data_IF_830075232418
#
_entry.id   IF_830075232418
#
_cell.length_a   1.000
_cell.length_b   1.000
_cell.length_c   1.000
_cell.angle_alpha   90.00
_cell.angle_beta   90.00
_cell.angle_gamma   90.00
#
_symmetry.space_group_name_H-M   'P 1'
#
loop_
_entity.id
_entity.type
_entity.pdbx_description
1 polymer ?
#
# COMPACT_ATOMS: atom_id res chain seq x y z
N UNK A 1 -20.97 -30.90 31.06
CA UNK A 1 -19.32 -29.94 31.25
C UNK A 1 -18.33 -29.63 29.86
N UNK A 2 -19.14 -29.15 29.09
CA UNK A 2 -17.96 -28.79 27.81
C UNK A 2 -16.83 -27.72 28.25
N UNK A 3 -16.04 -28.34 28.25
CA UNK A 3 -14.58 -27.88 28.18
C UNK A 3 -14.51 -26.41 27.36
N UNK A 4 -14.54 -25.59 27.73
CA UNK A 4 -14.20 -24.22 27.03
C UNK A 4 -12.78 -24.36 26.83
N UNK A 5 -12.87 -25.00 25.30
CA UNK A 5 -11.84 -24.78 24.77
C UNK A 5 -11.44 -23.49 24.28
N UNK A 6 -10.54 -22.82 24.84
CA UNK A 6 -9.87 -21.55 24.82
C UNK A 6 -9.24 -21.86 23.03
N UNK A 7 -10.23 -21.69 22.09
CA UNK A 7 -9.52 -21.52 20.10
C UNK A 7 -9.17 -20.10 20.18
N UNK A 8 -7.64 -20.39 19.93
CA UNK A 8 -7.50 -19.23 19.40
C UNK A 8 -7.91 -18.46 17.79
N UNK A 9 -8.90 -17.72 18.21
CA UNK A 9 -9.58 -17.11 16.68
C UNK A 9 -8.21 -16.50 15.83
N UNK A 10 -9.09 -16.84 14.61
CA UNK A 10 -7.94 -16.57 13.41
C UNK A 10 -6.94 -17.05 13.17
N UNK A 11 -6.77 -18.92 13.82
CA UNK A 11 -5.44 -18.91 13.95
C UNK A 11 -5.99 -20.38 13.07
N UNK A 12 -5.07 -20.87 11.82
CA UNK A 12 -4.94 -22.13 11.48
C UNK A 12 -5.13 -23.10 12.91
N UNK A 13 -5.66 -24.25 12.84
CA UNK A 13 -5.22 -25.28 13.81
C UNK A 13 -4.71 -26.44 13.38
N UNK A 14 -3.59 -27.26 12.97
CA UNK A 14 -3.30 -28.65 12.60
C UNK A 14 -2.30 -28.98 13.40
N UNK A 15 -2.56 -30.31 13.45
CA UNK A 15 -2.02 -31.37 14.09
C UNK A 15 -2.17 -31.20 15.50
N UNK A 16 -2.69 -30.60 16.13
CA UNK A 16 -2.19 -30.20 17.57
C UNK A 16 -1.77 -29.00 17.97
N UNK A 17 -1.74 -28.73 16.92
CA UNK A 17 -0.90 -26.97 16.88
C UNK A 17 -1.55 -25.65 16.35
N UNK A 18 -1.49 -24.88 16.72
CA UNK A 18 -2.02 -23.22 16.28
C UNK A 18 -0.64 -22.34 15.56
N UNK A 19 -1.15 -21.98 14.29
CA UNK A 19 -0.13 -21.61 13.40
C UNK A 19 -0.88 -20.13 13.05
N UNK A 20 -0.42 -19.10 12.72
CA UNK A 20 -0.60 -17.99 11.55
C UNK A 20 -0.46 -17.83 10.35
N UNK A 21 -1.82 -18.03 10.04
CA UNK A 21 -1.63 -18.71 8.64
C UNK A 21 -1.15 -17.54 7.45
N UNK A 22 -0.59 -16.33 7.38
CA UNK A 22 -0.05 -15.24 7.02
C UNK A 22 0.71 -14.24 7.68
N UNK A 23 1.33 -13.67 6.89
CA UNK A 23 2.26 -12.60 7.80
C UNK A 23 3.19 -13.13 8.77
N UNK A 24 4.50 -14.24 7.91
CA UNK A 24 5.44 -14.25 9.11
C UNK A 24 6.65 -13.94 8.72
N UNK A 25 6.47 -13.19 7.50
CA UNK A 25 7.47 -11.85 7.24
C UNK A 25 8.01 -10.87 8.29
N UNK A 26 6.74 -10.53 9.02
CA UNK A 26 6.81 -9.37 9.95
C UNK A 26 7.56 -10.30 10.84
N UNK A 27 6.75 -11.36 11.41
CA UNK A 27 7.98 -12.13 12.16
C UNK A 27 9.73 -12.09 12.18
N UNK A 28 9.80 -13.19 10.75
CA UNK A 28 11.20 -13.30 10.66
C UNK A 28 11.97 -11.95 10.83
N UNK A 29 11.64 -10.31 10.67
CA UNK A 29 12.06 -9.07 10.43
C UNK A 29 12.21 -8.99 11.78
N UNK A 30 11.42 -8.95 12.87
CA UNK A 30 11.39 -8.55 13.86
C UNK A 30 11.73 -9.42 15.45
N UNK A 31 10.39 -10.04 15.69
CA UNK A 31 10.09 -11.24 16.38
C UNK A 31 11.44 -11.74 16.65
N UNK A 32 12.05 -12.98 15.38
CA UNK A 32 12.63 -14.06 16.01
C UNK A 32 14.00 -13.22 15.87
N UNK A 33 14.19 -12.27 15.62
CA UNK A 33 15.74 -11.67 15.37
C UNK A 33 15.57 -11.07 17.12
N UNK A 34 14.49 -10.49 17.83
CA UNK A 34 14.79 -9.91 18.71
C UNK A 34 14.59 -10.85 19.79
N UNK A 35 14.12 -11.80 19.75
CA UNK A 35 14.16 -13.12 21.12
C UNK A 35 15.63 -13.59 20.90
N UNK A 36 16.33 -13.65 19.73
CA UNK A 36 17.35 -14.57 19.10
C UNK A 36 18.32 -13.70 19.98
N UNK A 37 18.51 -12.41 20.02
CA UNK A 37 19.54 -11.38 20.87
C UNK A 37 18.88 -11.24 22.20
N UNK A 38 17.94 -11.23 22.48
CA UNK A 38 17.49 -10.89 24.29
C UNK A 38 17.46 -11.91 24.99
N UNK A 39 16.95 -12.89 24.45
CA UNK A 39 16.09 -13.94 24.89
C UNK A 39 14.69 -13.96 25.62
N UNK A 40 13.98 -12.42 24.80
CA UNK A 40 12.64 -12.46 25.71
C UNK A 40 11.66 -12.40 24.55
N UNK A 41 10.60 -13.23 24.97
CA UNK A 41 9.64 -13.53 23.47
C UNK A 41 8.40 -12.03 23.91
N UNK A 42 7.62 -12.30 22.69
CA UNK A 42 6.67 -11.07 22.85
C UNK A 42 6.87 -9.64 22.72
N UNK A 43 7.71 -9.17 21.73
CA UNK A 43 7.92 -8.30 21.27
C UNK A 43 6.63 -7.66 20.55
N UNK A 44 6.27 -6.46 21.56
CA UNK A 44 4.85 -5.69 20.82
C UNK A 44 5.24 -4.99 19.89
N UNK A 45 4.43 -5.52 18.88
CA UNK A 45 3.66 -4.60 17.32
C UNK A 45 4.40 -3.30 17.30
N UNK A 46 3.46 -2.42 18.25
CA UNK A 46 4.13 -0.73 17.84
C UNK A 46 5.12 -0.37 17.68
N UNK A 47 6.12 -0.18 18.31
CA UNK A 47 7.30 -0.49 17.72
C UNK A 47 8.27 -0.74 16.62
N UNK A 48 7.45 -1.75 15.97
CA UNK A 48 8.21 -3.19 15.01
C UNK A 48 7.25 -1.88 13.85
N UNK A 49 6.15 -1.13 13.69
CA UNK A 49 5.08 -0.91 13.27
C UNK A 49 5.65 0.52 12.72
N UNK A 50 6.17 1.21 13.79
CA UNK A 50 6.97 2.67 13.21
C UNK A 50 8.21 2.60 12.66
N UNK A 51 8.98 1.23 12.87
CA UNK A 51 10.62 1.32 12.03
C UNK A 51 9.78 0.74 10.44
N UNK A 52 8.97 0.19 10.31
CA UNK A 52 8.42 -0.15 9.34
C UNK A 52 7.81 1.13 8.58
N UNK A 53 7.21 2.71 9.22
CA UNK A 53 6.03 3.42 8.68
C UNK A 53 7.76 4.53 8.93
N UNK A 54 8.37 4.47 9.03
CA UNK A 54 9.98 5.25 8.95
C UNK A 54 10.27 4.93 7.32
N UNK A 55 10.39 3.50 7.36
CA UNK A 55 11.30 3.00 6.00
C UNK A 55 9.63 3.39 4.91
N UNK A 56 8.68 3.08 5.10
CA UNK A 56 7.92 3.92 3.98
C UNK A 56 7.74 4.95 4.08
N UNK A 57 8.16 6.19 4.60
CA UNK A 57 8.04 7.40 4.32
C UNK A 57 9.37 7.63 3.58
N UNK A 58 10.74 7.11 4.65
CA UNK A 58 11.86 7.09 3.50
C UNK A 58 11.77 6.83 1.83
N UNK A 59 11.22 5.45 1.79
CA UNK A 59 10.94 4.78 0.34
C UNK A 59 9.95 5.84 -0.68
N UNK A 60 8.98 6.37 -0.01
CA UNK A 60 8.14 7.53 -0.35
C UNK A 60 9.09 8.58 -1.30
N UNK A 61 9.67 8.98 -0.20
CA UNK A 61 10.98 9.93 -0.82
C UNK A 61 11.46 9.56 -1.79
N UNK A 62 12.44 8.16 -1.69
CA UNK A 62 13.19 8.09 -2.11
C UNK A 62 12.48 7.00 -3.80
N UNK A 63 11.32 7.12 -4.13
CA UNK A 63 10.37 6.84 -5.26
C UNK A 63 9.69 8.16 -6.07
N UNK A 64 9.65 8.74 -5.96
CA UNK A 64 9.17 10.30 -5.84
C UNK A 64 10.33 11.07 -6.27
N UNK A 65 11.99 10.60 -5.15
CA UNK A 65 12.59 11.64 -6.19
C UNK A 65 13.41 10.43 -7.31
N UNK A 66 12.84 9.20 -7.46
CA UNK A 66 13.44 8.66 -8.79
C UNK A 66 12.64 9.31 -10.13
N UNK A 67 11.31 9.10 -9.66
CA UNK A 67 9.88 9.24 -10.15
C UNK A 67 10.36 10.59 -11.11
N UNK A 68 10.56 12.14 -10.01
CA UNK A 68 11.01 13.19 -10.76
C UNK A 68 12.14 13.18 -11.89
N UNK A 69 13.34 12.48 -11.16
CA UNK A 69 14.77 12.75 -11.88
C UNK A 69 14.35 11.90 -13.49
N UNK A 70 13.54 11.11 -13.29
CA UNK A 70 13.45 9.73 -14.82
C UNK A 70 12.59 10.65 -15.60
N UNK A 71 11.21 11.57 -15.18
CA UNK A 71 9.96 11.96 -16.28
C UNK A 71 9.41 13.36 -15.66
N UNK A 72 10.23 13.96 -14.64
CA UNK A 72 9.89 15.67 -14.44
C UNK A 72 11.32 16.08 -13.40
N UNK A 73 11.96 16.41 -14.38
CA UNK A 73 13.11 17.27 -13.87
C UNK A 73 13.54 18.59 -13.71
N UNK A 74 12.47 19.57 -14.34
CA UNK A 74 12.30 20.47 -13.47
C UNK A 74 11.15 20.75 -13.10
N UNK A 75 10.46 19.61 -11.83
CA UNK A 75 9.52 19.14 -10.97
C UNK A 75 10.12 20.16 -9.78
N UNK A 76 9.00 21.40 -9.15
CA UNK A 76 9.30 22.29 -7.75
C UNK A 76 9.75 21.24 -6.76
N UNK A 77 10.85 21.83 -5.44
CA UNK A 77 10.86 21.63 -4.71
C UNK A 77 9.19 21.54 -4.10
N UNK A 78 8.22 21.90 -4.21
CA UNK A 78 7.14 22.17 -3.30
C UNK A 78 6.19 21.26 -4.13
N UNK A 79 6.35 20.80 -5.78
CA UNK A 79 5.70 19.81 -5.68
C UNK A 79 5.85 18.07 -5.52
N UNK A 80 7.52 18.20 -5.32
CA UNK A 80 8.15 16.93 -4.89
C UNK A 80 7.69 16.72 -3.46
N UNK A 81 8.03 17.61 -2.47
CA UNK A 81 7.53 17.43 -1.12
C UNK A 81 6.30 17.41 -0.56
N UNK A 82 5.36 18.20 -1.80
CA UNK A 82 3.43 17.62 -1.57
C UNK A 82 3.31 16.22 -2.10
N UNK A 83 3.99 15.72 -3.09
CA UNK A 83 3.88 14.57 -3.35
C UNK A 83 3.86 13.24 -1.97
N UNK A 84 4.98 13.50 -1.68
CA UNK A 84 5.41 12.98 -0.75
C UNK A 84 4.57 12.89 0.57
N UNK A 85 4.37 14.08 0.94
CA UNK A 85 3.44 14.17 1.79
C UNK A 85 1.95 13.68 1.62
N UNK A 86 1.28 13.85 0.58
CA UNK A 86 -0.03 13.25 -0.23
C UNK A 86 0.12 11.33 -0.03
N UNK A 87 1.15 11.05 -0.48
CA UNK A 87 1.58 9.39 -0.40
C UNK A 87 1.64 9.36 1.21
N UNK A 88 2.48 9.66 2.07
CA UNK A 88 2.57 9.78 3.50
C UNK A 88 1.11 9.63 4.18
N UNK A 89 0.43 10.54 4.28
CA UNK A 89 -0.64 10.87 4.30
C UNK A 89 -1.90 10.45 3.99
N UNK A 90 -1.94 9.81 2.77
CA UNK A 90 -3.03 9.51 2.19
C UNK A 90 -2.92 7.79 1.97
N UNK A 91 -2.20 7.11 2.59
CA UNK A 91 -1.64 5.89 2.66
C UNK A 91 -2.25 4.96 3.84
N UNK A 92 -2.80 5.71 4.66
CA UNK A 92 -3.99 5.46 6.04
C UNK A 92 -2.94 4.34 6.87
N UNK A 93 -1.41 4.62 6.73
CA UNK A 93 -0.91 4.34 7.81
C UNK A 93 -1.20 4.72 8.98
N UNK A 94 -2.01 6.09 9.44
CA UNK A 94 -2.42 6.41 10.55
C UNK A 94 -3.21 5.68 11.35
N UNK A 95 -3.99 4.84 10.57
CA UNK A 95 -5.00 4.20 10.53
C UNK A 95 -4.63 2.86 11.62
N UNK A 96 -3.95 2.12 10.80
CA UNK A 96 -3.40 0.84 11.32
C UNK A 96 -2.37 1.32 12.58
N UNK A 97 -1.62 2.56 12.69
CA UNK A 97 -1.12 2.50 13.81
C UNK A 97 -1.63 2.55 14.72
N UNK A 98 -3.32 2.85 14.94
CA UNK A 98 -4.08 2.77 16.10
C UNK A 98 -4.33 1.36 16.50
N UNK A 99 -4.60 0.99 15.29
CA UNK A 99 -5.11 -0.78 15.48
C UNK A 99 -3.84 -1.77 15.46
N UNK A 100 -2.73 -1.65 16.45
CA UNK A 100 -1.23 -2.53 16.39
C UNK A 100 -1.91 -4.18 16.64
N UNK A 101 -2.65 -4.48 15.76
CA UNK A 101 -3.13 -5.90 16.09
C UNK A 101 -1.79 -7.03 14.57
N UNK A 102 -2.18 -8.26 14.87
CA UNK A 102 -2.01 -8.90 13.64
C UNK A 102 -1.68 -8.26 12.21
N UNK A 103 -2.81 -8.26 11.95
CA UNK A 103 -3.61 -8.02 10.68
C UNK A 103 -2.49 -6.70 10.08
N UNK A 104 -2.91 -5.48 10.61
CA UNK A 104 -2.72 -4.20 10.86
C UNK A 104 -1.28 -4.38 10.76
N UNK A 105 -0.35 -5.23 11.62
CA UNK A 105 1.02 -5.24 11.31
C UNK A 105 1.39 -5.68 9.99
N UNK A 106 1.39 -6.85 9.65
CA UNK A 106 1.62 -7.54 8.50
C UNK A 106 0.91 -6.66 7.05
N UNK A 107 0.31 -5.98 7.42
CA UNK A 107 -0.51 -4.44 6.05
C UNK A 107 0.70 -3.58 6.29
N UNK A 108 1.24 -2.77 7.72
CA UNK A 108 1.88 -2.00 7.33
C UNK A 108 3.81 -2.59 7.13
N UNK A 109 4.19 -3.88 6.83
CA UNK A 109 5.05 -4.08 6.95
C UNK A 109 5.23 -4.39 5.07
N UNK A 110 4.11 -5.29 4.64
CA UNK A 110 3.83 -5.34 3.59
C UNK A 110 3.76 -4.05 2.90
N UNK A 111 3.16 -3.32 3.20
CA UNK A 111 3.13 -1.65 2.20
C UNK A 111 4.63 -0.91 2.40
N UNK A 112 5.12 -1.36 3.19
CA UNK A 112 6.56 -0.52 3.65
C UNK A 112 7.39 -1.50 2.32
N UNK A 113 7.48 -2.68 2.63
CA UNK A 113 8.54 -3.49 1.65
C UNK A 113 7.84 -3.08 0.18
N UNK A 114 6.65 -2.95 -0.21
CA UNK A 114 6.34 -2.62 -1.38
C UNK A 114 6.93 -1.34 -2.08
N UNK A 115 6.71 -0.24 -1.29
CA UNK A 115 7.21 0.95 -1.30
C UNK A 115 8.56 0.70 -1.72
N UNK A 116 9.45 -0.19 -0.96
CA UNK A 116 11.05 -0.19 -0.68
C UNK A 116 11.25 -0.57 -2.14
N UNK A 117 10.27 -2.16 -2.88
CA UNK A 117 10.85 -2.32 -3.73
C UNK A 117 10.94 -1.50 -5.30
N UNK A 118 9.76 -0.57 -4.90
CA UNK A 118 9.42 0.25 -6.18
C UNK A 118 10.48 1.69 -6.12
N UNK A 119 11.02 1.98 -4.93
CA UNK A 119 12.08 3.11 -4.69
C UNK A 119 13.53 2.31 -5.49
N UNK A 120 13.80 0.90 -4.88
CA UNK A 120 14.92 0.23 -5.38
C UNK A 120 15.00 -0.09 -7.06
N UNK A 121 13.61 -0.35 -7.39
CA UNK A 121 13.79 -0.82 -8.89
C UNK A 121 14.07 0.46 -9.94
N UNK A 122 12.60 1.42 -9.31
CA UNK A 122 13.36 2.98 -9.65
C UNK A 122 14.81 3.32 -10.08
N UNK A 123 15.38 3.38 -9.03
CA UNK A 123 16.79 3.91 -8.53
C UNK A 123 17.61 3.08 -9.63
N UNK A 124 17.30 1.90 -9.57
CA UNK A 124 18.18 0.57 -10.52
C UNK A 124 18.05 1.43 -12.40
N UNK A 125 16.59 1.30 -12.34
CA UNK A 125 16.17 2.30 -14.12
C UNK A 125 16.80 3.06 -13.58
N UNK A 126 17.16 4.12 -13.32
CA UNK A 126 18.28 5.26 -13.20
C UNK A 126 19.08 5.33 -13.14
N UNK A 127 20.25 4.09 -12.66
CA UNK A 127 21.15 3.61 -12.33
C UNK A 127 21.82 3.85 -13.77
N UNK A 128 23.58 4.56 -14.04
CA UNK A 128 24.28 4.08 -15.12
C UNK A 128 24.31 2.30 -15.44
N UNK A 129 25.00 2.21 -16.05
CA UNK A 129 25.20 0.53 -16.43
C UNK A 129 27.26 0.91 -16.25
N UNK A 130 27.56 1.48 -16.14
CA UNK A 130 28.90 1.78 -15.70
C UNK A 130 28.98 1.33 -14.09
N UNK A 131 27.77 2.18 -13.24
CA UNK A 131 28.03 1.47 -11.94
C UNK A 131 27.41 0.01 -11.48
N UNK A 132 27.89 -0.51 -11.93
CA UNK A 132 27.18 -1.97 -11.98
C UNK A 132 26.92 -2.62 -10.40
N UNK A 133 28.06 -2.63 -10.01
CA UNK A 133 27.88 -2.81 -8.18
C UNK A 133 26.41 -2.34 -7.77
N UNK A 134 26.10 -0.79 -7.25
CA UNK A 134 25.35 -0.30 -7.15
C UNK A 134 23.91 -0.88 -7.83
N UNK A 135 23.95 -1.14 -9.47
CA UNK A 135 23.07 -1.44 -9.61
C UNK A 135 22.21 -2.82 -9.75
N UNK A 136 23.21 -3.57 -9.45
CA UNK A 136 23.08 -5.14 -8.88
C UNK A 136 22.53 -5.26 -7.64
N UNK A 137 22.94 -4.66 -6.74
CA UNK A 137 22.83 -4.33 -5.30
C UNK A 137 21.12 -3.77 -5.39
N UNK A 138 20.76 -2.57 -6.12
CA UNK A 138 19.43 -2.45 -6.22
C UNK A 138 18.72 -3.35 -7.00
N UNK A 139 18.95 -4.02 -7.83
CA UNK A 139 18.12 -4.94 -8.47
C UNK A 139 18.00 -5.91 -7.17
N UNK A 140 18.62 -6.21 -6.74
CA UNK A 140 18.79 -7.80 -5.77
C UNK A 140 17.95 -7.23 -4.40
N UNK A 141 18.21 -5.66 -4.14
CA UNK A 141 17.36 -5.35 -2.69
C UNK A 141 16.02 -4.87 -3.04
N UNK A 142 15.42 -4.48 -4.44
CA UNK A 142 14.31 -4.24 -4.56
C UNK A 142 13.18 -5.90 -4.75
N UNK A 143 13.76 -6.44 -5.60
CA UNK A 143 13.48 -7.67 -5.40
C UNK A 143 12.96 -8.22 -4.13
N UNK A 144 14.19 -8.45 -3.73
CA UNK A 144 14.15 -8.82 -2.22
C UNK A 144 12.86 -8.45 -1.58
N UNK A 145 12.96 -7.58 -1.25
CA UNK A 145 11.67 -6.49 -0.56
C UNK A 145 10.26 -6.88 -1.13
N UNK A 146 10.09 -6.56 -2.94
CA UNK A 146 9.21 -7.25 -3.53
C UNK A 146 8.77 -9.11 -2.97
N UNK A 147 9.73 -9.77 -3.07
CA UNK A 147 9.44 -11.32 -2.28
C UNK A 147 8.96 -11.17 -1.25
N UNK A 148 9.10 -10.63 0.07
CA UNK A 148 9.10 -10.34 0.78
C UNK A 148 7.66 -9.71 1.00
N UNK A 149 6.97 -9.27 0.60
CA UNK A 149 5.53 -8.77 0.15
C UNK A 149 4.56 -9.74 0.22
N UNK A 150 5.07 -11.33 -0.32
CA UNK A 150 4.01 -12.30 -0.31
C UNK A 150 4.46 -13.04 0.83
N UNK A 151 5.07 -12.96 2.12
CA UNK A 151 5.25 -13.34 3.37
C UNK A 151 4.50 -12.00 4.38
N UNK A 152 4.06 -11.32 3.40
CA UNK A 152 3.08 -10.74 4.62
C UNK A 152 1.38 -10.45 3.94
N UNK A 153 1.72 -10.05 3.12
CA UNK A 153 0.08 -9.96 1.92
C UNK A 153 0.58 -10.52 1.03
N UNK A 154 0.08 -12.09 0.90
CA UNK A 154 -0.10 -12.28 -0.67
C UNK A 154 -0.44 -11.66 -1.92
N UNK A 155 -1.52 -11.16 -1.63
CA UNK A 155 -2.22 -10.34 -2.80
C UNK A 155 -1.35 -9.32 -3.40
N UNK A 156 -0.78 -8.23 -2.75
CA UNK A 156 0.03 -7.33 -2.66
C UNK A 156 0.78 -7.42 -3.74
N UNK A 157 1.46 -8.77 -3.79
CA UNK A 157 2.63 -9.47 -5.32
C UNK A 157 2.50 -9.12 -6.17
N UNK A 158 1.02 -9.22 -6.46
CA UNK A 158 0.37 -8.43 -7.73
C UNK A 158 0.92 -7.44 -8.41
N UNK A 159 2.06 -6.29 -7.43
CA UNK A 159 2.29 -5.12 -7.94
C UNK A 159 3.74 -5.66 -8.47
N UNK A 160 4.39 -6.72 -8.25
CA UNK A 160 5.67 -7.57 -8.73
C UNK A 160 5.64 -6.87 -10.29
N UNK A 161 4.13 -6.73 -11.18
CA UNK A 161 4.40 -6.67 -12.52
C UNK A 161 4.65 -5.33 -12.76
N UNK A 162 4.60 -4.51 -12.35
CA UNK A 162 5.28 -3.18 -11.74
C UNK A 162 6.84 -3.11 -13.29
N UNK A 163 7.46 -3.88 -12.39
CA UNK A 163 8.99 -4.51 -13.43
C UNK A 163 8.93 -4.18 -14.24
N UNK A 164 7.98 -4.63 -15.21
CA UNK A 164 7.77 -4.89 -16.17
C UNK A 164 7.63 -3.28 -17.25
N UNK A 165 6.79 -2.29 -16.75
CA UNK A 165 7.42 -1.01 -17.10
C UNK A 165 8.33 0.23 -17.16
N UNK A 166 9.25 -0.94 -15.82
CA UNK A 166 10.12 0.31 -15.23
C UNK A 166 11.38 -0.14 -16.01
N UNK A 167 11.31 -1.69 -16.39
CA UNK A 167 12.89 -2.48 -17.01
C UNK A 167 12.60 -2.73 -18.28
N UNK A 168 11.56 -2.24 -19.09
CA UNK A 168 10.99 -2.82 -20.12
C UNK A 168 12.14 -2.34 -21.38
N UNK A 169 12.22 -0.55 -21.02
CA UNK A 169 13.57 -0.13 -22.34
C UNK A 169 14.34 -1.03 -22.25
N UNK A 170 15.05 -0.94 -20.92
CA UNK A 170 16.36 -1.12 -20.72
C UNK A 170 16.47 -2.92 -20.93
N UNK A 171 15.93 -3.54 -20.74
CA UNK A 171 16.08 -5.26 -20.80
C UNK A 171 15.31 -5.93 -21.96
N UNK A 172 14.24 -5.25 -22.35
CA UNK A 172 13.34 -6.41 -23.59
C UNK A 172 13.72 -5.31 -24.64
N UNK A 173 13.40 -3.88 -25.14
CA UNK A 173 13.29 -3.09 -25.83
C UNK A 173 15.21 -3.18 -26.03
N UNK A 174 16.16 -2.51 -25.76
CA UNK A 174 17.58 -2.76 -25.74
C UNK A 174 17.64 -4.30 -26.04
N UNK A 175 17.19 -5.18 -25.83
CA UNK A 175 17.74 -6.78 -25.87
C UNK A 175 19.04 -7.03 -25.33
N UNK A 176 19.13 -6.32 -23.58
CA UNK A 176 20.25 -6.46 -23.00
C UNK A 176 20.25 -7.55 -21.95
N UNK A 177 18.87 -8.17 -21.88
CA UNK A 177 19.15 -8.82 -21.30
C UNK A 177 19.39 -10.50 -21.98
N UNK A 178 19.87 -10.49 -23.35
CA UNK A 178 20.52 -11.37 -24.05
C UNK A 178 22.20 -11.14 -23.47
N UNK A 179 22.55 -10.07 -23.15
CA UNK A 179 24.21 -9.91 -22.77
C UNK A 179 24.33 -10.80 -21.67
N UNK A 180 25.88 -10.67 -21.57
CA UNK A 180 26.80 -11.38 -20.14
C UNK A 180 26.47 -10.36 -18.99
N UNK A 181 26.28 -9.37 -19.25
CA UNK A 181 25.96 -8.37 -18.42
C UNK A 181 24.39 -8.35 -17.96
N UNK A 182 23.45 -8.82 -19.04
CA UNK A 182 21.91 -8.12 -18.75
C UNK A 182 21.33 -9.92 -17.91
N UNK A 183 22.38 -10.97 -18.42
CA UNK A 183 22.12 -12.32 -17.15
C UNK A 183 22.67 -11.78 -16.25
N UNK A 184 23.73 -11.75 -15.79
CA UNK A 184 24.16 -10.99 -14.64
C UNK A 184 22.82 -10.49 -13.15
N UNK A 185 22.67 -9.13 -14.35
CA UNK A 185 21.46 -8.63 -13.85
C UNK A 185 20.39 -9.15 -13.41
N UNK A 186 19.89 -9.67 -14.49
CA UNK A 186 18.60 -10.84 -14.18
C UNK A 186 18.92 -11.97 -13.04
N UNK A 187 20.19 -12.25 -13.13
CA UNK A 187 20.15 -13.10 -11.91
C UNK A 187 19.96 -12.44 -10.22
N UNK A 188 20.45 -11.21 -10.96
CA UNK A 188 20.55 -10.36 -9.28
C UNK A 188 18.91 -10.13 -9.36
N UNK A 189 18.26 -9.79 -9.98
CA UNK A 189 16.52 -9.37 -9.99
C UNK A 189 16.22 -10.96 -9.41
N UNK A 190 16.08 -11.56 -9.88
CA UNK A 190 15.65 -13.24 -9.83
C UNK A 190 15.99 -14.28 -9.14
N UNK A 191 17.31 -14.03 -8.33
CA UNK A 191 17.86 -15.18 -6.87
C UNK A 191 17.38 -14.67 -5.71
N UNK A 192 17.34 -12.91 -5.40
CA UNK A 192 16.31 -12.83 -4.26
C UNK A 192 15.17 -13.70 -4.25
N UNK A 193 13.78 -13.10 -5.51
CA UNK A 193 12.50 -14.09 -5.42
C UNK A 193 12.29 -15.44 -4.96
N UNK A 194 13.70 -16.10 -5.93
CA UNK A 194 13.42 -17.73 -5.95
C UNK A 194 13.72 -17.94 -4.59
N UNK A 195 14.73 -17.26 -4.00
CA UNK A 195 15.29 -17.94 -2.43
C UNK A 195 14.63 -17.83 -1.26
N UNK A 196 13.59 -16.56 -1.60
CA UNK A 196 12.55 -16.04 -0.81
C UNK A 196 10.93 -17.24 -0.71
N UNK A 197 10.87 -17.11 -2.39
CA UNK A 197 9.49 -18.54 -2.12
C UNK A 197 9.97 -19.78 -1.83
N UNK A 198 11.36 -20.28 -2.37
CA UNK A 198 12.16 -21.32 -2.08
C UNK A 198 11.54 -21.50 -0.04
N UNK A 199 11.95 -20.15 0.62
CA UNK A 199 11.79 -20.09 1.95
C UNK A 199 10.21 -20.34 2.45
N UNK A 200 9.20 -19.81 2.38
CA UNK A 200 7.94 -19.57 1.99
C UNK A 200 7.47 -21.14 1.73
N UNK A 201 7.67 -21.65 0.56
CA UNK A 201 7.44 -22.99 0.28
C UNK A 201 7.95 -24.52 1.12
N UNK A 202 9.18 -24.28 1.90
CA UNK A 202 9.94 -25.49 2.75
C UNK A 202 8.98 -24.81 3.87
N UNK A 203 8.97 -23.51 4.40
CA UNK A 203 7.98 -23.02 5.46
C UNK A 203 6.56 -23.63 5.82
N UNK A 204 5.92 -23.68 4.44
CA UNK A 204 4.34 -23.71 4.34
C UNK A 204 4.42 -25.65 4.79
N UNK A 205 5.50 -26.36 3.97
CA UNK A 205 5.80 -27.79 3.95
C UNK A 205 5.80 -28.56 5.28
N UNK A 206 7.02 -27.38 6.07
CA UNK A 206 6.88 -27.87 7.76
C UNK A 206 5.75 -27.67 8.19
N UNK A 207 4.93 -26.86 8.27
CA UNK A 207 3.77 -26.71 8.96
C UNK A 207 2.62 -27.34 8.81
N UNK A 208 1.80 -27.49 7.41
CA UNK A 208 1.25 -28.30 6.68
C UNK A 208 1.41 -29.45 5.66
N UNK A 209 2.41 -30.02 5.55
CA UNK A 209 2.61 -31.19 4.61
C UNK A 209 3.21 -30.59 3.27
N UNK A 210 2.70 -29.59 3.01
CA UNK A 210 2.52 -29.29 1.15
C UNK A 210 3.17 -28.01 1.20
N UNK A 211 3.97 -27.29 0.26
CA UNK A 211 4.87 -26.92 -0.23
C UNK A 211 3.74 -24.94 -0.44
N UNK A 212 2.26 -25.29 -1.09
CA UNK A 212 1.50 -24.84 -1.48
C UNK A 212 0.06 -24.48 -0.74
N UNK A 213 0.33 -25.04 0.41
CA UNK A 213 -0.69 -24.67 1.51
C UNK A 213 -0.79 -23.66 2.72
N UNK A 214 -1.31 -22.83 2.39
CA UNK A 214 -0.90 -21.54 3.37
C UNK A 214 -1.49 -21.66 4.55
N UNK A 215 -2.36 -22.83 4.93
CA UNK A 215 -2.67 -23.33 6.16
C UNK A 215 -4.33 -22.25 6.27
N UNK A 216 -5.07 -21.75 5.18
CA UNK A 216 -6.30 -21.17 5.36
C UNK A 216 -7.26 -21.93 5.73
N UNK A 217 -7.11 -23.32 4.91
CA UNK A 217 -8.44 -24.33 4.94
C UNK A 217 -8.57 -24.73 6.57
N UNK A 218 -7.40 -24.43 7.38
CA UNK A 218 -7.33 -25.04 8.83
C UNK A 218 -7.46 -23.79 9.75
N UNK A 219 -8.29 -22.70 9.21
CA UNK A 219 -8.58 -21.68 10.00
C UNK A 219 -9.78 -21.44 11.26
N UNK A 220 -9.30 -21.08 12.08
CA UNK A 220 -10.58 -20.99 13.18
C UNK A 220 -11.37 -19.95 13.28
N UNK A 221 -12.29 -19.41 12.40
CA UNK A 221 -12.96 -18.54 12.12
C UNK A 221 -14.19 -18.69 12.17
N UNK A 222 -15.18 -17.71 12.03
CA UNK A 222 -16.88 -18.17 11.89
C UNK A 222 -17.04 -18.12 10.18
N UNK A 223 -16.35 -17.88 9.42
CA UNK A 223 -16.22 -18.41 8.23
C UNK A 223 -15.79 -19.61 7.42
N UNK A 224 -16.46 -20.23 6.76
CA UNK A 224 -16.03 -21.79 6.15
C UNK A 224 -15.00 -21.33 5.23
N UNK A 225 -14.08 -21.08 5.38
CA UNK A 225 -12.96 -21.21 4.56
C UNK A 225 -12.48 -22.01 3.42
N UNK A 226 -13.16 -23.38 3.60
CA UNK A 226 -13.40 -24.28 2.52
C UNK A 226 -13.94 -24.24 1.23
N UNK A 227 -15.08 -23.19 1.88
CA UNK A 227 -16.31 -23.16 0.32
C UNK A 227 -16.18 -21.75 -0.14
N UNK A 228 -14.83 -21.25 -0.51
CA UNK A 228 -14.71 -19.68 -1.39
C UNK A 228 -15.37 -19.80 -2.14
N UNK A 229 -16.17 -18.77 -2.53
CA UNK A 229 -16.98 -18.50 -3.85
C UNK A 229 -17.05 -17.21 -4.44
N UNK A 230 -16.70 -16.73 -5.28
CA UNK A 230 -17.29 -15.66 -6.52
C UNK A 230 -18.38 -15.34 -6.55
N UNK A 231 -18.78 -13.64 -5.94
CA UNK A 231 -20.05 -13.57 -6.04
C UNK A 231 -19.77 -11.99 -6.77
N UNK A 232 -19.75 -12.02 -8.16
CA UNK A 232 -20.62 -11.39 -9.42
C UNK A 232 -21.35 -9.82 -8.70
N UNK A 233 -22.61 -10.42 -8.15
CA UNK A 233 -23.34 -9.10 -7.64
C UNK A 233 -22.77 -8.26 -6.68
N UNK A 234 -22.44 -8.92 -5.96
CA UNK A 234 -21.45 -8.26 -4.79
C UNK A 234 -20.40 -6.86 -5.24
N UNK A 235 -19.40 -7.76 -6.33
CA UNK A 235 -17.96 -6.66 -6.69
C UNK A 235 -18.07 -5.54 -6.86
N UNK A 236 -19.37 -5.23 -8.01
CA UNK A 236 -19.48 -3.51 -8.14
C UNK A 236 -19.77 -2.15 -7.56
N UNK A 237 -20.75 -3.14 -6.59
CA UNK A 237 -21.13 -2.24 -4.91
C UNK A 237 -19.97 -2.20 -4.73
N UNK A 238 -19.03 -3.08 -3.92
CA UNK A 238 -18.02 -3.01 -2.81
C UNK A 238 -17.07 -2.44 -3.47
N UNK A 239 -16.74 -2.39 -4.66
CA UNK A 239 -15.20 -1.56 -5.70
C UNK A 239 -15.48 -0.14 -5.31
N UNK A 240 -17.30 0.29 -5.59
CA UNK A 240 -17.49 1.57 -6.23
C UNK A 240 -17.75 2.06 -4.08
N UNK A 241 -18.04 1.29 -3.54
CA UNK A 241 -18.06 1.94 -1.98
C UNK A 241 -16.60 1.90 -1.42
N UNK A 242 -15.65 1.22 -1.90
CA UNK A 242 -14.14 1.07 -1.75
C UNK A 242 -13.65 2.53 -2.09
N UNK A 243 -13.85 2.72 -3.46
CA UNK A 243 -13.16 3.89 -4.19
C UNK A 243 -14.05 5.20 -3.76
N UNK A 244 -15.33 5.35 -4.05
CA UNK A 244 -15.75 6.47 -3.69
C UNK A 244 -17.44 6.38 -2.60
N UNK A 245 -17.21 5.59 -1.70
CA UNK A 245 -17.90 5.75 -0.35
C UNK A 245 -17.89 6.53 0.50
N UNK A 246 -19.13 7.47 1.01
CA UNK A 246 -18.80 8.57 2.16
C UNK A 246 -18.67 8.33 3.47
N UNK A 247 -17.83 8.70 4.31
CA UNK A 247 -17.74 8.44 5.53
C UNK A 247 -19.22 9.59 6.12
N UNK A 248 -19.24 8.27 7.23
CA UNK A 248 -20.18 9.17 8.64
C UNK A 248 -19.29 10.66 8.89
N UNK A 249 -20.36 11.46 8.92
CA UNK A 249 -20.10 12.55 9.01
C UNK A 249 -20.40 13.12 10.71
N UNK A 250 -19.97 13.73 11.61
CA UNK A 250 -20.66 14.70 12.63
C UNK A 250 -20.16 15.85 13.15
N UNK A 251 -20.90 17.09 13.91
CA UNK A 251 -20.21 18.68 14.54
C UNK A 251 -19.57 18.31 15.76
N UNK A 252 -19.54 17.60 15.97
CA UNK A 252 -18.26 17.49 17.28
C UNK A 252 -16.88 16.77 16.68
N UNK A 253 -15.66 16.83 17.50
CA UNK A 253 -14.57 15.89 17.17
C UNK A 253 -14.66 14.74 17.54
N UNK A 254 -14.15 14.09 16.06
CA UNK A 254 -13.01 14.13 15.49
C UNK A 254 -14.19 14.37 14.20
N UNK A 255 -14.96 14.74 13.89
CA UNK A 255 -15.98 15.24 12.73
C UNK A 255 -16.40 14.11 11.68
N UNK A 256 -15.68 12.98 12.10
CA UNK A 256 -16.03 12.17 11.43
C UNK A 256 -16.79 10.51 12.10
N UNK A 257 -17.33 9.85 11.67
CA UNK A 257 -18.32 8.59 12.19
C UNK A 257 -17.95 7.50 11.63
N UNK A 258 -17.69 6.07 12.16
CA UNK A 258 -17.74 4.81 11.14
C UNK A 258 -19.15 4.88 10.75
N UNK A 259 -19.39 4.49 9.27
CA UNK A 259 -20.24 3.56 8.98
C UNK A 259 -20.18 2.28 8.58
N UNK A 260 -21.40 1.85 9.07
CA UNK A 260 -21.27 0.23 9.18
C UNK A 260 -21.79 -0.23 7.84
N UNK A 261 -20.90 -1.13 7.26
CA UNK A 261 -21.08 -1.86 6.22
C UNK A 261 -21.16 -3.40 6.38
N UNK A 262 -22.30 -3.92 6.30
CA UNK A 262 -22.59 -5.38 6.52
C UNK A 262 -22.48 -5.83 4.70
N UNK A 263 -21.49 -7.24 4.42
CA UNK A 263 -21.15 -7.72 3.47
C UNK A 263 -21.92 -9.03 3.82
N UNK A 264 -21.52 -9.92 3.09
CA UNK A 264 -22.84 -11.04 3.37
C UNK A 264 -21.49 -11.99 2.44
N UNK A 265 -21.01 -12.75 3.19
CA UNK A 265 -20.19 -13.95 2.59
C UNK A 265 -19.83 -15.17 3.40
N UNK A 266 -19.99 -15.93 2.71
CA UNK A 266 -20.40 -17.79 2.87
C UNK A 266 -21.44 -17.74 3.91
N UNK A 267 -22.62 -17.23 3.38
CA UNK A 267 -24.02 -17.66 4.27
C UNK A 267 -23.43 -16.56 5.56
N UNK A 268 -22.92 -15.97 5.89
CA UNK A 268 -22.68 -15.05 7.12
C UNK A 268 -22.56 -13.45 6.84
N UNK A 269 -22.96 -12.53 7.72
CA UNK A 269 -23.06 -11.40 7.51
C UNK A 269 -21.91 -10.58 8.40
N UNK A 270 -20.84 -10.36 7.50
CA UNK A 270 -19.49 -9.37 8.48
C UNK A 270 -20.40 -7.78 8.54
N UNK A 271 -19.75 -7.67 9.68
CA UNK A 271 -20.32 -5.93 10.01
C UNK A 271 -18.68 -5.38 10.31
N UNK A 272 -18.45 -4.75 9.10
CA UNK A 272 -17.35 -3.91 9.41
C UNK A 272 -17.31 -2.57 9.87
N UNK A 273 -16.18 -1.80 10.40
CA UNK A 273 -16.58 -0.44 10.32
C UNK A 273 -16.03 0.22 9.13
N UNK A 274 -16.50 0.93 8.03
CA UNK A 274 -15.59 1.86 7.27
C UNK A 274 -15.85 3.34 7.51
N UNK A 275 -14.66 3.88 6.97
CA UNK A 275 -14.63 5.35 7.65
C UNK A 275 -14.34 6.43 6.29
N UNK A 276 -14.94 5.62 4.91
CA UNK A 276 -14.93 6.25 3.96
C UNK A 276 -13.89 5.77 2.58
N UNK A 277 -14.29 6.38 1.07
CA UNK A 277 -13.75 5.67 -0.04
C UNK A 277 -12.43 6.37 -0.74
N UNK A 278 -11.43 5.83 -0.68
CA UNK A 278 -9.77 6.55 -1.75
C UNK A 278 -10.39 7.54 -2.07
N UNK A 279 -11.36 7.54 -3.02
CA UNK A 279 -11.44 9.07 -3.97
C UNK A 279 -12.23 10.01 -3.28
N UNK A 280 -13.29 9.71 -2.42
CA UNK A 280 -14.15 10.16 -1.35
C UNK A 280 -13.43 11.03 -0.38
N UNK A 281 -12.16 10.60 -0.34
CA UNK A 281 -11.79 11.11 0.78
C UNK A 281 -10.02 11.21 1.10
N UNK A 282 -9.99 11.29 -0.45
CA UNK A 282 -8.25 11.69 -0.90
C UNK A 282 -8.58 12.34 -1.96
N UNK A 283 -8.96 13.66 -2.19
CA UNK A 283 -8.84 14.63 -2.97
C UNK A 283 -7.63 14.17 -4.17
N UNK A 284 -6.35 14.07 -3.98
CA UNK A 284 -5.64 14.42 -4.71
C UNK A 284 -5.71 13.27 -6.00
N UNK A 285 -6.50 12.46 -5.44
CA UNK A 285 -6.46 10.97 -6.18
C UNK A 285 -7.92 11.35 -7.72
N UNK A 286 -8.13 12.70 -7.74
CA UNK A 286 -8.86 13.06 -8.47
C UNK A 286 -7.86 13.80 -9.77
N UNK A 287 -6.57 13.93 -9.36
CA UNK A 287 -5.59 14.19 -10.12
C UNK A 287 -5.14 13.30 -11.51
N UNK A 288 -5.85 12.03 -11.42
CA UNK A 288 -5.91 11.15 -12.29
C UNK A 288 -6.99 11.40 -13.37
N UNK A 289 -7.96 12.08 -12.38
CA UNK A 289 -9.05 12.50 -14.22
C UNK A 289 -8.05 13.41 -15.16
N UNK A 290 -6.87 13.95 -14.63
CA UNK A 290 -6.19 15.38 -15.58
C UNK A 290 -5.56 14.23 -16.75
N UNK A 291 -5.41 12.98 -16.57
CA UNK A 291 -4.53 11.80 -17.44
C UNK A 291 -5.34 12.61 -19.05
N UNK A 292 -6.39 12.57 -19.12
CA UNK A 292 -6.72 12.43 -20.88
C UNK A 292 -6.38 14.45 -21.20
N UNK A 293 -6.23 15.25 -20.19
CA UNK A 293 -5.34 16.73 -20.99
C UNK A 293 -4.01 16.32 -20.94
N UNK A 294 -3.44 15.28 -20.39
CA UNK A 294 -1.92 14.90 -20.67
C UNK A 294 -1.74 13.85 -21.93
N UNK A 295 -2.77 13.56 -22.29
CA UNK A 295 -2.29 12.61 -23.37
C UNK A 295 -1.39 12.65 -24.30
N UNK A 296 -1.16 13.52 -25.03
CA UNK A 296 -0.46 13.73 -26.14
C UNK A 296 1.15 13.74 -25.45
N UNK A 297 1.38 14.34 -24.08
CA UNK A 297 2.86 13.86 -23.31
C UNK A 297 2.70 12.38 -22.90
N UNK A 298 1.66 12.02 -22.61
CA UNK A 298 1.86 10.82 -22.02
C UNK A 298 1.86 9.46 -23.21
N UNK A 299 1.48 10.09 -24.30
CA UNK A 299 1.41 9.08 -25.57
C UNK A 299 3.12 9.20 -25.54
N UNK A 300 3.89 10.41 -25.60
CA UNK A 300 5.35 10.30 -25.97
C UNK A 300 5.94 9.70 -25.02
N UNK A 301 6.01 9.53 -23.51
CA UNK A 301 6.21 8.97 -22.67
C UNK A 301 6.13 7.66 -22.43
N UNK A 302 6.31 6.63 -22.99
CA UNK A 302 5.20 5.03 -23.49
C UNK A 302 5.80 4.66 -22.14
N UNK A 303 6.58 4.15 -21.25
CA UNK A 303 7.04 3.90 -19.88
C UNK A 303 6.39 4.20 -18.79
N UNK A 304 5.84 5.60 -18.99
CA UNK A 304 4.98 6.23 -17.64
C UNK A 304 3.76 5.58 -18.27
N UNK A 305 3.25 6.11 -19.22
CA UNK A 305 1.97 5.63 -19.35
C UNK A 305 1.45 4.13 -19.12
N UNK A 306 2.47 3.27 -19.83
CA UNK A 306 2.49 2.21 -18.80
C UNK A 306 2.28 1.85 -17.49
N UNK A 307 3.74 2.12 -16.79
CA UNK A 307 3.28 2.30 -15.14
C UNK A 307 2.08 2.60 -14.55
N UNK A 308 1.47 3.96 -15.16
CA UNK A 308 0.39 4.43 -14.10
C UNK A 308 -0.50 3.39 -14.45
N UNK A 309 -1.15 2.72 -16.35
CA UNK A 309 -2.02 1.95 -16.72
C UNK A 309 -1.75 0.37 -16.00
N UNK A 310 -0.68 0.10 -15.15
CA UNK A 310 0.01 -1.21 -14.64
C UNK A 310 -0.22 -1.05 -13.42
N UNK A 311 -0.36 0.75 -12.85
CA UNK A 311 -0.97 0.61 -11.23
C UNK A 311 -2.29 0.32 -11.28
N UNK A 312 -2.93 1.56 -12.06
CA UNK A 312 -4.70 1.34 -11.94
C UNK A 312 -4.94 -0.03 -12.28
N UNK A 313 -4.41 -0.73 -13.35
CA UNK A 313 -5.31 -1.96 -13.23
C UNK A 313 -4.78 -2.95 -12.34
N UNK A 314 -3.61 -3.11 -11.53
CA UNK A 314 -3.58 -3.73 -10.58
C UNK A 314 -4.34 -3.61 -9.45
N UNK A 315 -4.21 -2.17 -9.10
CA UNK A 315 -5.36 -1.41 -7.85
C UNK A 315 -6.48 -1.92 -8.23
N UNK A 316 -7.43 -2.10 -9.43
CA UNK A 316 -8.71 -2.80 -9.32
C UNK A 316 -8.79 -4.15 -9.20
N UNK A 317 -7.57 -4.97 -10.07
CA UNK A 317 -7.84 -6.25 -9.38
C UNK A 317 -7.50 -6.45 -7.98
N UNK A 318 -6.71 -5.86 -7.14
CA UNK A 318 -6.65 -6.18 -5.80
C UNK A 318 -7.72 -5.30 -5.40
N UNK A 319 -8.53 -4.36 -5.86
CA UNK A 319 -10.05 -4.35 -4.78
C UNK A 319 -10.60 -5.42 -4.87
N UNK A 320 -11.02 -5.84 -6.15
CA UNK A 320 -12.22 -6.74 -6.52
C UNK A 320 -11.70 -8.37 -5.78
N UNK A 321 -10.36 -8.61 -5.46
CA UNK A 321 -10.15 -9.41 -4.69
C UNK A 321 -10.20 -9.46 -2.97
N UNK A 322 -10.26 -8.08 -2.82
CA UNK A 322 -9.90 -7.87 -1.23
C UNK A 322 -11.69 -7.83 -1.07
N UNK A 323 -12.56 -7.63 -1.75
CA UNK A 323 -14.22 -7.77 -1.69
C UNK A 323 -14.24 -9.03 -1.68
N UNK A 324 -13.91 -9.82 -2.38
CA UNK A 324 -14.03 -11.47 -2.37
C UNK A 324 -13.44 -12.27 -1.45
N UNK A 325 -12.47 -11.76 -0.80
CA UNK A 325 -11.73 -12.92 0.18
C UNK A 325 -12.53 -12.45 1.53
N UNK A 326 -12.89 -11.39 1.87
CA UNK A 326 -13.04 -10.60 3.09
C UNK A 326 -14.37 -9.62 3.62
N UNK A 327 -14.94 -9.49 2.22
CA UNK A 327 -15.66 -8.30 2.68
C UNK A 327 -14.61 -7.04 2.39
N UNK A 328 -15.65 -5.88 2.61
CA UNK A 328 -15.06 -4.24 2.68
C UNK A 328 -14.67 -4.08 3.76
N UNK A 329 -13.30 -4.30 4.49
CA UNK A 329 -12.68 -4.08 5.36
C UNK A 329 -11.42 -2.75 5.32
N UNK A 330 -12.04 -1.80 5.57
CA UNK A 330 -11.06 -0.22 5.29
C UNK A 330 -9.65 -0.77 5.51
N UNK A 331 -8.81 -1.34 6.31
CA UNK A 331 -7.68 -1.46 6.02
C UNK A 331 -7.17 -2.12 4.72
N UNK A 332 -7.80 -2.57 3.86
CA UNK A 332 -7.79 -3.21 2.77
C UNK A 332 -7.06 -2.32 1.72
N UNK A 333 -7.82 -0.85 1.51
CA UNK A 333 -7.11 -0.29 1.21
C UNK A 333 -5.63 0.36 1.17
N UNK A 334 -5.66 0.32 2.24
CA UNK A 334 -3.58 0.28 2.30
C UNK A 334 -3.06 -0.64 1.75
N UNK A 335 -3.22 -1.31 1.37
CA UNK A 335 -2.74 -2.59 0.42
C UNK A 335 -2.26 -2.36 -1.13
N UNK A 336 -2.87 -1.58 -1.64
CA UNK A 336 -2.93 -0.66 -3.00
C UNK A 336 -2.71 1.23 -3.10
N UNK A 337 -3.15 2.27 -1.87
CA UNK A 337 -2.76 3.35 -1.95
C UNK A 337 -1.69 3.78 -2.01
N UNK A 338 -0.75 3.22 -1.40
CA UNK A 338 0.59 3.74 -1.79
C UNK A 338 1.45 3.80 -3.16
N UNK A 339 0.92 2.90 -3.88
CA UNK A 339 1.24 3.07 -5.43
C UNK A 339 0.60 3.30 -6.36
N UNK A 340 -1.16 3.76 -6.21
CA UNK A 340 -1.87 4.86 -6.23
C UNK A 340 -1.56 6.13 -6.32
N UNK A 341 -1.47 6.61 -5.42
CA UNK A 341 -0.98 7.76 -4.60
C UNK A 341 0.50 8.33 -5.43
N UNK A 342 1.37 7.49 -5.73
CA UNK A 342 2.09 7.62 -6.51
C UNK A 342 1.50 8.36 -7.98
N UNK A 343 0.75 7.42 -8.82
CA UNK A 343 0.48 7.41 -9.98
C UNK A 343 -0.25 8.64 -9.88
N UNK A 344 -1.42 8.96 -9.06
CA UNK A 344 -1.42 10.41 -8.98
C UNK A 344 -0.87 11.36 -8.75
N UNK A 345 0.14 11.62 -8.00
CA UNK A 345 1.30 12.39 -8.22
C UNK A 345 2.09 12.78 -9.48
N UNK A 346 1.87 11.57 -9.64
CA UNK A 346 2.49 11.67 -11.20
C UNK A 346 1.59 12.57 -12.74
N UNK A 347 0.42 12.21 -12.22
CA UNK A 347 -0.99 12.77 -13.46
C UNK A 347 -0.98 14.05 -12.85
N UNK A 348 -0.56 15.00 -11.45
CA UNK A 348 -0.57 15.77 -11.25
C UNK A 348 0.84 16.84 -11.79
N UNK A 349 1.77 16.36 -11.64
CA UNK A 349 2.89 16.72 -12.41
C UNK A 349 3.08 16.69 -14.36
N UNK A 350 2.04 15.38 -14.53
CA UNK A 350 2.07 15.76 -15.53
C UNK A 350 0.87 16.88 -16.36
N UNK A 351 0.01 17.18 -15.72
CA UNK A 351 -0.63 17.84 -16.01
C UNK A 351 -0.30 19.28 -15.47
N UNK A 352 0.14 19.60 -14.43
CA UNK A 352 1.05 21.07 -14.12
C UNK A 352 1.98 21.28 -15.51
N UNK A 353 2.64 20.30 -16.37
CA UNK A 353 3.71 20.66 -17.02
C UNK A 353 2.79 20.84 -18.66
N UNK A 354 1.34 20.63 -18.50
CA UNK A 354 0.67 21.06 -19.93
C UNK A 354 0.22 22.38 -19.53
N UNK A 355 -0.16 22.64 -18.04
CA UNK A 355 -0.66 23.89 -18.06
C UNK A 355 0.33 25.03 -18.37
N UNK A 356 1.64 24.65 -18.07
CA UNK A 356 2.63 25.35 -17.63
C UNK A 356 3.22 26.04 -19.56
N UNK A 357 3.19 24.56 -20.09
CA UNK A 357 3.22 25.26 -21.33
C UNK A 357 2.30 25.91 -22.25
N UNK A 358 0.51 25.65 -21.84
CA UNK A 358 -0.18 26.58 -22.71
C UNK A 358 -0.03 27.83 -22.39
N UNK A 359 0.21 28.25 -20.90
CA UNK A 359 0.03 29.49 -19.86
C UNK A 359 1.66 30.57 -21.09
N UNK A 360 2.48 29.55 -21.11
CA UNK A 360 3.81 30.21 -21.84
C UNK A 360 3.58 30.36 -23.53
N UNK A 361 2.11 29.63 -24.09
CA UNK A 361 2.21 30.09 -25.55
C UNK A 361 0.92 31.47 -25.47
N UNK A 362 0.18 30.98 -24.56
CA UNK A 362 -1.69 31.66 -24.84
C UNK A 362 -1.13 33.13 -23.86
N UNK A 363 0.14 33.28 -23.16
CA UNK A 363 -0.08 34.50 -22.09
C UNK A 363 -1.65 33.99 -20.93
N UNK A 364 -2.01 33.12 -20.80
CA UNK A 364 -3.11 33.09 -20.08
C UNK A 364 -3.04 31.86 -19.04
N UNK A 365 -2.06 32.09 -17.71
CA UNK A 365 -1.77 31.48 -16.66
C UNK A 365 -2.95 30.65 -15.64
N UNK A 366 -4.17 31.81 -15.86
CA UNK A 366 -5.19 31.65 -14.68
C UNK A 366 -5.42 30.09 -14.17
N UNK A 367 -5.70 29.08 -15.28
CA UNK A 367 -5.59 27.29 -15.07
C UNK A 367 -4.34 27.31 -14.34
N UNK A 368 -3.06 27.56 -14.82
CA UNK A 368 -2.11 27.29 -13.89
C UNK A 368 -2.08 27.52 -12.48
N UNK A 369 -2.33 28.71 -12.15
CA UNK A 369 -2.72 29.08 -10.86
C UNK A 369 -3.41 28.33 -10.74
N UNK A 370 -4.76 28.30 -10.80
CA UNK A 370 -5.57 27.37 -9.95
C UNK A 370 -5.34 26.27 -10.03
N UNK A 371 -4.32 25.72 -10.61
CA UNK A 371 -4.87 24.36 -10.14
C UNK A 371 -3.11 23.86 -9.42
N UNK A 372 -2.27 24.81 -9.43
CA UNK A 372 -1.30 25.13 -8.74
C UNK A 372 -1.79 25.34 -6.74
N UNK A 373 -2.84 25.91 -6.81
CA UNK A 373 -3.56 26.55 -5.77
C UNK A 373 -4.82 24.91 -4.89
N UNK A 374 -4.88 24.36 -5.85
CA UNK A 374 -5.75 22.92 -5.63
C UNK A 374 -4.89 22.24 -5.12
N UNK A 375 -3.63 22.21 -5.38
CA UNK A 375 -2.83 20.94 -5.18
C UNK A 375 -2.53 20.87 -3.85
N UNK A 376 -1.62 21.69 -3.40
CA UNK A 376 -2.14 21.55 -1.90
C UNK A 376 -3.20 21.52 -0.87
N UNK A 377 -4.01 22.11 -1.38
CA UNK A 377 -5.57 22.10 -0.58
C UNK A 377 -5.94 20.47 -0.90
N UNK A 378 -5.89 19.79 -1.79
CA UNK A 378 -5.96 18.58 -2.00
C UNK A 378 -5.12 17.66 -1.06
N UNK A 379 -4.36 18.05 -0.83
CA UNK A 379 -2.98 17.48 0.22
C UNK A 379 -3.52 17.81 1.86
N UNK A 380 -3.76 19.14 1.65
CA UNK A 380 -4.11 19.61 3.10
C UNK A 380 -5.58 18.33 3.54
N UNK A 381 -6.28 18.49 2.62
CA UNK A 381 -7.61 18.22 2.62
C UNK A 381 -7.37 16.52 3.30
N UNK A 382 -6.87 15.48 2.47
CA UNK A 382 -6.23 14.41 2.67
C UNK A 382 -5.72 13.98 3.99
N UNK A 383 -4.56 15.54 4.89
CA UNK A 383 -4.17 15.02 5.86
C UNK A 383 -5.38 15.48 6.91
N UNK A 384 -6.02 16.29 6.92
CA UNK A 384 -7.50 16.74 7.66
C UNK A 384 -7.89 15.90 7.91
N UNK A 385 -8.65 14.91 6.90
CA UNK A 385 -9.10 13.54 6.92
C UNK A 385 -8.39 12.61 7.20
N UNK A 386 -7.15 12.19 7.24
CA UNK A 386 -6.24 11.04 8.05
C UNK A 386 -6.11 11.60 9.56
N UNK A 387 -6.40 12.74 9.72
CA UNK A 387 -5.93 13.20 11.32
C UNK A 387 -7.34 12.96 11.83
N UNK A 388 -8.54 13.11 11.11
CA UNK A 388 -10.02 12.68 11.69
C UNK A 388 -10.03 11.49 12.04
N UNK A 389 -10.01 10.21 10.77
CA UNK A 389 -9.84 8.83 11.30
C UNK A 389 -8.69 8.17 12.47
N UNK A 390 -7.56 9.12 12.41
CA UNK A 390 -6.87 8.71 13.56
C UNK A 390 -7.73 8.34 14.79
N UNK A 391 -8.33 9.89 15.31
CA UNK A 391 -9.35 9.97 16.27
C UNK A 391 -10.52 8.96 16.31
N UNK A 392 -10.96 8.62 15.10
CA UNK A 392 -12.42 8.30 15.17
C UNK A 392 -12.25 6.47 15.08
N UNK A 393 -10.80 5.96 14.44
CA UNK A 393 -11.16 4.51 14.33
C UNK A 393 -11.12 3.75 15.36
N UNK A 394 -11.30 2.46 15.86
CA UNK A 394 -11.75 1.62 17.09
C UNK A 394 -10.62 0.76 16.99
N UNK A 395 -10.00 0.33 17.94
CA UNK A 395 -10.93 0.92 19.78
C UNK A 395 -10.09 2.01 19.80
N UNK A 396 -10.51 3.22 19.36
CA UNK A 396 -10.39 4.45 19.19
C UNK A 396 -9.13 4.86 20.38
N UNK A 397 -8.50 5.90 19.94
CA UNK A 397 -7.76 6.55 20.80
C UNK A 397 -8.19 7.10 22.15
N UNK A 398 -9.70 7.43 21.82
CA UNK A 398 -10.22 7.58 23.34
C UNK A 398 -9.96 6.65 24.24
N UNK A 399 -10.07 5.49 24.00
CA UNK A 399 -10.37 4.34 24.73
C UNK A 399 -8.67 4.11 25.25
N UNK A 400 -7.66 4.02 24.51
CA UNK A 400 -5.75 4.26 24.44
C UNK A 400 -5.32 5.30 25.38
N UNK A 401 -5.44 6.63 25.09
CA UNK A 401 -4.93 7.25 25.57
C UNK A 401 -5.93 8.72 25.74
N UNK A 402 -7.46 8.75 26.67
CA UNK A 402 -8.16 9.51 26.68
C UNK A 402 -7.63 10.98 27.12
N UNK A 403 -6.89 10.98 27.42
CA UNK A 403 -6.23 12.67 27.95
C UNK A 403 -5.72 13.26 26.70
N UNK A 404 -4.97 12.18 25.65
CA UNK A 404 -4.47 13.00 24.42
C UNK A 404 -5.58 13.12 23.77
N UNK A 405 -6.64 12.49 23.59
CA UNK A 405 -8.10 12.31 22.90
C UNK A 405 -8.72 14.15 23.62
N UNK A 406 -8.64 14.04 24.79
CA UNK A 406 -9.19 15.06 25.09
C UNK A 406 -8.68 16.58 25.27
N UNK A 407 -7.27 16.49 25.25
CA UNK A 407 -6.59 17.85 25.03
C UNK A 407 -6.68 18.20 23.53
N UNK A 408 -6.83 17.01 22.01
CA UNK A 408 -6.59 17.62 21.17
C UNK A 408 -7.73 18.03 20.61
N UNK A 409 -9.11 17.57 21.82
CA UNK A 409 -10.33 17.71 21.41
C UNK A 409 -10.95 19.73 21.93
N UNK A 410 -10.24 19.75 22.40
CA UNK A 410 -10.17 20.88 23.30
C UNK A 410 -9.71 22.11 22.31
N UNK A 411 -8.30 21.80 21.62
CA UNK A 411 -7.42 22.77 21.24
C UNK A 411 -8.17 22.73 19.53
N UNK A 412 -8.95 21.78 18.94
CA UNK A 412 -9.43 21.71 17.72
C UNK A 412 -10.80 22.38 17.66
N UNK A 413 -11.58 22.41 18.97
CA UNK A 413 -12.99 23.04 19.31
C UNK A 413 -13.07 23.83 20.34
N UNK A 414 -12.01 24.91 19.83
CA UNK A 414 -11.72 26.41 21.20
C UNK A 414 -12.84 27.00 20.93
N UNK A 415 -13.68 27.03 20.16
CA UNK A 415 -14.95 27.85 19.54
C UNK A 415 -16.22 27.11 20.86
N UNK A 416 -16.20 26.32 21.30
CA UNK A 416 -17.30 25.25 22.42
C UNK A 416 -17.17 25.48 23.56
#
# INVERSE_FOLDING_TARGET
EAAQVNSLWDHAYYNGRYYVYFGIVPCLLFQLPFEAVTGIQNLAYPPCMIVMGLLFLLASFGAVHQVVRRWFSQASAAAYLLSVAAIVLGSQLYYLFVRPYIYEYAIVCGTSLLMLALWFWLSAANTAVERRGALLAKLALGSLCMALVAGCRPQMELFAVLALPIFWQRYLREKRLFTKQGITEAVAFVLPVVLVAIGLMWYNAARFGSPFDFGANYNLTSNDMTRRGFSVGRTAPAVLTFLFGIPGVQAVFPYLTATKMQTNYMGLTITELFYGGAFACLPLLWGLASLPLARRRLAAKRDLRTFVVVVLAAMLVLAVLDCQMAGMLYRYQSDWLGPLLLAAALAWALAEQVLQAHAAQSGIDVLQRAFCTILPLAVLAGACYSFCVYFTAEPGLIGQNPALYQNVSRLVQFWL
#
